data_IF_679172933495
#
_entry.id   IF_679172933495
#
_cell.length_a   1.000
_cell.length_b   1.000
_cell.length_c   1.000
_cell.angle_alpha   90.00
_cell.angle_beta   90.00
_cell.angle_gamma   90.00
#
_symmetry.space_group_name_H-M   'P 1'
#
loop_
_entity.id
_entity.type
_entity.pdbx_description
1 polymer ?
#
# COMPACT_ATOMS: atom_id res chain seq x y z
N UNK A 1 -32.65 -33.32 -8.33
CA UNK A 1 -32.90 -33.30 -7.19
C UNK A 1 -33.42 -35.39 -7.32
N UNK A 2 -34.17 -36.26 -5.99
CA UNK A 2 -33.06 -36.00 -4.78
C UNK A 2 -32.11 -36.73 -3.99
N UNK A 3 -30.84 -37.08 -3.52
CA UNK A 3 -31.61 -36.73 -1.80
C UNK A 3 -29.99 -37.04 -1.35
N UNK A 4 -29.59 -35.60 -0.29
CA UNK A 4 -29.13 -36.45 0.95
C UNK A 4 -27.65 -36.28 1.25
N UNK A 5 -26.76 -35.45 1.59
CA UNK A 5 -25.72 -35.73 2.66
C UNK A 5 -25.69 -34.20 3.38
N UNK A 6 -26.53 -34.36 4.40
CA UNK A 6 -26.66 -33.79 5.64
C UNK A 6 -24.74 -33.58 6.38
N UNK A 7 -24.52 -32.48 6.30
CA UNK A 7 -23.09 -31.96 6.98
C UNK A 7 -23.87 -31.58 8.36
N UNK A 8 -23.10 -32.50 9.59
CA UNK A 8 -23.31 -32.37 10.65
C UNK A 8 -22.96 -30.89 11.54
N UNK A 9 -23.94 -30.32 12.23
CA UNK A 9 -23.81 -28.90 12.71
C UNK A 9 -22.43 -29.77 14.17
N UNK A 10 -21.54 -28.84 14.29
CA UNK A 10 -20.86 -29.29 15.47
C UNK A 10 -20.99 -27.73 16.01
N UNK A 11 -22.12 -27.58 16.27
CA UNK A 11 -22.70 -26.61 17.22
C UNK A 11 -21.75 -26.78 18.42
N UNK A 12 -20.57 -25.90 18.70
CA UNK A 12 -19.91 -25.48 20.38
C UNK A 12 -20.74 -24.05 20.70
N UNK A 13 -22.07 -24.62 21.30
CA UNK A 13 -22.31 -24.11 21.95
C UNK A 13 -21.78 -23.10 22.92
N UNK A 14 -21.28 -22.07 22.81
CA UNK A 14 -20.33 -21.07 23.83
C UNK A 14 -20.94 -20.46 25.31
N UNK A 15 -22.21 -20.92 25.31
CA UNK A 15 -22.91 -20.33 26.79
C UNK A 15 -23.05 -22.02 27.52
N UNK A 16 -22.68 -23.26 27.19
CA UNK A 16 -22.46 -24.07 27.88
C UNK A 16 -21.21 -24.32 28.87
N UNK A 17 -20.39 -23.65 28.72
CA UNK A 17 -18.85 -23.74 29.82
C UNK A 17 -19.54 -22.71 30.91
N UNK A 18 -19.86 -21.94 30.95
CA UNK A 18 -20.02 -20.95 31.91
C UNK A 18 -20.98 -21.50 33.58
N UNK A 19 -21.92 -22.51 32.66
CA UNK A 19 -22.92 -22.74 34.06
C UNK A 19 -23.12 -23.70 34.94
N UNK A 20 -21.93 -24.28 34.19
CA UNK A 20 -21.17 -25.78 35.22
C UNK A 20 -20.22 -24.96 36.53
N UNK A 21 -19.80 -24.10 36.37
CA UNK A 21 -18.82 -23.88 37.45
C UNK A 21 -18.92 -22.44 38.33
N UNK A 22 -20.34 -22.60 38.30
CA UNK A 22 -20.83 -21.21 39.13
C UNK A 22 -21.78 -21.45 40.44
N UNK A 23 -22.78 -22.70 39.79
CA UNK A 23 -24.11 -23.36 40.49
C UNK A 23 -23.01 -24.63 41.67
N UNK A 24 -22.41 -24.64 42.24
CA UNK A 24 -21.60 -25.29 43.17
C UNK A 24 -20.27 -25.23 44.30
N UNK A 25 -20.40 -23.93 43.61
CA UNK A 25 -19.63 -22.70 44.91
C UNK A 25 -20.08 -22.19 46.19
N UNK A 26 -19.54 -22.77 47.53
CA UNK A 26 -20.10 -22.48 48.72
C UNK A 26 -19.92 -20.93 48.77
N UNK A 27 -21.14 -20.31 49.48
CA UNK A 27 -21.28 -18.64 49.69
C UNK A 27 -20.30 -18.10 50.22
N UNK A 28 -18.88 -18.57 50.66
CA UNK A 28 -17.98 -18.24 51.50
C UNK A 28 -17.17 -17.59 50.21
N UNK A 29 -16.90 -18.75 49.27
CA UNK A 29 -16.09 -18.01 47.66
C UNK A 29 -16.24 -17.12 47.20
N UNK A 30 -18.06 -17.05 46.46
CA UNK A 30 -18.30 -16.00 45.98
C UNK A 30 -17.68 -14.25 46.79
N UNK A 31 -17.59 -14.19 47.77
CA UNK A 31 -17.21 -13.22 48.67
C UNK A 31 -16.01 -12.58 48.67
N UNK A 32 -15.27 -13.86 48.62
CA UNK A 32 -13.72 -13.89 48.92
C UNK A 32 -13.28 -13.35 47.26
N UNK A 33 -13.84 -13.34 45.75
CA UNK A 33 -13.31 -13.09 44.47
C UNK A 33 -14.54 -11.71 44.69
N UNK A 34 -15.42 -11.53 44.94
CA UNK A 34 -15.97 -10.17 44.88
C UNK A 34 -15.44 -9.14 45.79
N UNK A 35 -14.50 -9.79 46.70
CA UNK A 35 -14.00 -8.39 47.19
C UNK A 35 -12.75 -8.28 47.12
N UNK A 36 -11.95 -9.41 46.69
CA UNK A 36 -10.54 -9.30 46.32
C UNK A 36 -10.61 -8.46 44.62
N UNK A 37 -11.52 -8.74 43.81
CA UNK A 37 -11.29 -8.00 42.73
C UNK A 37 -11.72 -6.39 43.02
N UNK A 38 -12.67 -5.98 43.76
CA UNK A 38 -12.59 -4.79 44.05
C UNK A 38 -11.61 -4.04 44.64
N UNK A 39 -10.84 -4.65 45.36
CA UNK A 39 -9.31 -3.75 46.60
C UNK A 39 -8.19 -4.15 45.36
N UNK A 40 -7.83 -5.16 44.60
CA UNK A 40 -7.06 -4.70 43.15
C UNK A 40 -7.48 -3.39 42.80
N UNK A 41 -8.73 -3.09 42.22
CA UNK A 41 -8.88 -2.35 41.57
C UNK A 41 -8.84 -0.82 42.63
N UNK A 42 -8.67 -1.07 43.55
CA UNK A 42 -8.43 0.10 44.34
C UNK A 42 -7.03 0.42 44.93
N UNK A 43 -6.71 -0.52 45.04
CA UNK A 43 -4.88 -0.56 45.16
C UNK A 43 -4.23 0.02 43.39
N UNK A 44 -5.09 0.19 42.50
CA UNK A 44 -4.48 0.58 41.48
C UNK A 44 -4.87 2.04 41.42
N UNK A 45 -5.67 2.25 41.70
CA UNK A 45 -6.41 4.35 42.42
C UNK A 45 -5.83 4.70 43.08
N UNK A 46 -5.10 3.74 44.19
CA UNK A 46 -4.71 3.97 45.37
C UNK A 46 -2.90 4.54 45.37
N UNK A 47 -2.32 3.93 44.36
CA UNK A 47 -0.43 4.35 44.31
C UNK A 47 -0.29 5.43 43.26
N UNK A 48 -1.24 6.33 43.23
CA UNK A 48 -0.88 7.51 42.30
C UNK A 48 -0.05 8.66 43.59
N UNK A 49 1.24 8.11 43.79
CA UNK A 49 2.08 9.42 43.99
C UNK A 49 1.60 10.90 43.58
N UNK A 50 1.06 12.16 44.26
CA UNK A 50 0.95 13.12 43.48
C UNK A 50 2.89 13.52 43.29
N UNK A 51 2.69 13.72 41.65
CA UNK A 51 4.25 14.17 40.90
C UNK A 51 4.52 15.81 41.88
N UNK A 52 4.37 16.28 43.17
CA UNK A 52 4.65 17.76 43.58
C UNK A 52 6.13 17.52 42.88
N UNK A 53 6.28 18.55 42.31
CA UNK A 53 7.73 19.82 42.26
C UNK A 53 8.38 19.89 40.79
N UNK A 54 7.91 20.43 40.04
CA UNK A 54 7.98 21.27 39.16
C UNK A 54 7.07 22.23 38.68
N UNK A 55 7.40 23.05 39.65
CA UNK A 55 6.34 24.50 39.40
C UNK A 55 7.62 25.16 38.83
N UNK A 56 8.42 25.18 37.86
CA UNK A 56 9.13 26.21 37.06
C UNK A 56 9.17 26.22 35.47
N UNK A 57 7.91 26.55 35.22
CA UNK A 57 7.70 27.12 33.53
C UNK A 57 7.74 28.64 33.67
N UNK A 58 8.77 29.27 34.37
CA UNK A 58 9.24 30.72 33.81
C UNK A 58 10.49 30.56 33.37
N UNK A 59 11.39 29.53 33.37
CA UNK A 59 12.76 29.63 32.39
C UNK A 59 12.00 29.10 30.88
N UNK A 60 12.60 30.62 30.25
CA UNK A 60 12.83 30.44 28.46
C UNK A 60 13.94 29.56 28.15
N UNK A 61 13.59 28.14 28.10
CA UNK A 61 14.41 27.21 27.07
C UNK A 61 14.97 28.49 26.22
N UNK A 62 16.09 29.07 26.61
CA UNK A 62 16.76 29.27 25.38
C UNK A 62 16.95 28.14 24.24
N UNK A 63 16.31 27.29 23.64
CA UNK A 63 16.36 26.79 22.69
C UNK A 63 16.94 27.80 21.77
N UNK A 64 18.02 27.65 21.00
CA UNK A 64 18.28 28.78 20.24
C UNK A 64 17.34 28.72 19.01
N UNK A 65 16.46 29.44 18.64
CA UNK A 65 15.17 29.96 17.21
C UNK A 65 16.20 29.57 16.24
N UNK A 66 17.34 30.32 16.09
CA UNK A 66 18.18 29.87 15.29
C UNK A 66 18.72 28.60 14.72
N UNK A 67 18.55 27.35 15.29
CA UNK A 67 18.80 25.76 14.82
C UNK A 67 17.12 25.58 13.68
N UNK A 68 15.91 26.18 14.14
CA UNK A 68 14.27 25.85 12.81
C UNK A 68 15.07 26.32 11.51
N UNK A 69 15.47 27.33 11.22
CA UNK A 69 15.92 28.00 10.00
C UNK A 69 17.06 27.39 9.60
N UNK A 70 17.68 26.66 8.84
CA UNK A 70 18.74 26.53 8.19
C UNK A 70 17.63 26.47 7.01
N UNK A 71 17.42 27.83 6.43
CA UNK A 71 16.85 27.69 4.93
C UNK A 71 17.70 27.78 4.00
N UNK A 72 18.03 26.40 2.98
CA UNK A 72 18.26 26.57 2.03
C UNK A 72 19.36 26.79 1.15
N UNK A 73 20.72 26.23 1.87
CA UNK A 73 21.99 26.45 1.21
C UNK A 73 22.75 25.38 1.66
N UNK A 74 22.22 24.27 0.94
CA UNK A 74 23.07 23.02 0.99
C UNK A 74 22.54 21.45 1.50
N UNK A 75 21.38 21.81 1.27
CA UNK A 75 20.82 20.06 2.02
C UNK A 75 20.88 19.99 0.12
N UNK A 76 21.17 18.32 0.51
CA UNK A 76 21.44 17.16 -0.08
C UNK A 76 20.49 16.06 0.13
N UNK A 77 19.47 14.81 -0.62
CA UNK A 77 19.17 13.96 -0.06
C UNK A 77 20.21 13.19 0.26
N UNK A 78 20.08 12.56 1.29
CA UNK A 78 21.17 11.71 1.58
C UNK A 78 20.11 10.48 2.24
N UNK A 79 20.14 9.16 1.41
CA UNK A 79 19.45 8.05 1.72
C UNK A 79 19.91 7.36 3.16
N UNK A 80 20.27 7.25 3.35
CA UNK A 80 21.02 7.00 4.67
C UNK A 80 20.62 7.43 5.80
N UNK A 81 20.11 9.14 5.85
CA UNK A 81 19.45 9.91 6.71
C UNK A 81 18.20 10.09 6.26
N UNK A 82 17.58 10.38 5.09
CA UNK A 82 16.29 10.59 4.81
C UNK A 82 15.59 9.80 4.46
N UNK A 83 15.73 8.15 4.13
CA UNK A 83 14.79 7.92 3.58
C UNK A 83 13.52 7.24 4.12
N UNK A 84 13.67 7.47 5.27
CA UNK A 84 12.43 7.08 6.14
C UNK A 84 12.01 8.38 6.50
N UNK A 85 12.37 9.80 6.66
CA UNK A 85 11.78 11.05 6.85
C UNK A 85 10.12 11.34 6.19
N UNK A 86 9.35 10.98 6.67
CA UNK A 86 8.38 11.69 6.12
C UNK A 86 8.18 12.63 6.47
N UNK A 87 8.50 13.91 6.98
CA UNK A 87 8.49 15.29 7.53
C UNK A 87 9.70 16.22 6.44
N UNK A 88 10.18 15.61 5.48
CA UNK A 88 10.68 16.88 4.45
C UNK A 88 10.16 17.71 3.98
N UNK A 89 10.34 19.15 3.88
CA UNK A 89 9.53 19.79 3.45
C UNK A 89 8.95 20.22 1.89
N UNK A 90 8.65 20.67 1.55
CA UNK A 90 8.50 20.44 0.02
C UNK A 90 9.08 21.23 -1.11
N UNK A 91 9.97 22.02 -0.27
CA UNK A 91 11.17 22.18 -1.43
C UNK A 91 12.67 21.04 -1.35
N UNK A 92 12.35 20.11 -0.03
CA UNK A 92 13.29 19.07 0.28
C UNK A 92 12.44 18.35 -0.62
N UNK A 93 11.26 17.55 -0.82
CA UNK A 93 10.34 16.70 -1.80
C UNK A 93 11.33 17.19 -3.27
N UNK A 94 10.92 18.21 -3.71
CA UNK A 94 10.86 18.69 -4.86
C UNK A 94 12.62 18.34 -5.58
N UNK A 95 13.80 18.72 -4.31
CA UNK A 95 14.62 18.80 -4.80
C UNK A 95 15.08 17.03 -4.45
N UNK A 96 14.45 16.16 -4.08
CA UNK A 96 15.30 14.63 -3.52
C UNK A 96 14.68 14.18 -4.67
N UNK A 97 13.15 14.21 -4.93
CA UNK A 97 12.42 13.58 -6.24
C UNK A 97 11.84 14.34 -7.58
N UNK A 98 12.77 15.08 -8.31
CA UNK A 98 12.39 15.84 -8.94
C UNK A 98 11.75 14.81 -9.75
N UNK A 99 11.90 14.19 -10.03
CA UNK A 99 11.47 13.25 -11.24
C UNK A 99 9.88 12.36 -11.01
N UNK A 100 9.70 12.45 -10.12
CA UNK A 100 8.78 11.44 -9.21
C UNK A 100 7.13 12.09 -9.99
N UNK A 101 6.96 13.00 -10.19
CA UNK A 101 5.45 13.59 -10.24
C UNK A 101 4.66 13.47 -11.39
N UNK A 102 5.34 12.42 -12.06
CA UNK A 102 4.71 12.38 -13.67
C UNK A 102 3.14 12.54 -13.88
N UNK A 103 2.77 11.41 -13.09
CA UNK A 103 1.15 10.86 -12.94
C UNK A 103 0.08 12.14 -12.06
N UNK A 104 0.88 12.81 -11.56
CA UNK A 104 0.39 13.78 -10.60
C UNK A 104 -0.09 14.85 -11.75
N UNK A 105 1.12 15.32 -12.42
CA UNK A 105 0.96 16.35 -13.32
C UNK A 105 -0.25 16.16 -14.23
N UNK A 106 0.03 14.98 -14.98
CA UNK A 106 -0.27 14.52 -16.29
C UNK A 106 -2.05 14.47 -15.51
N UNK A 107 -2.43 14.06 -14.50
CA UNK A 107 -3.69 13.90 -13.66
C UNK A 107 -4.37 15.26 -13.80
N UNK A 108 -3.46 16.32 -12.91
CA UNK A 108 -3.70 17.54 -12.71
C UNK A 108 -3.98 18.11 -14.27
N UNK A 109 -2.95 18.31 -15.01
CA UNK A 109 -3.44 18.62 -16.34
C UNK A 109 -4.60 18.38 -16.73
N UNK A 110 -5.17 17.26 -16.81
CA UNK A 110 -6.63 16.87 -17.74
C UNK A 110 -7.81 17.50 -16.99
N UNK A 111 -7.43 17.93 -15.41
CA UNK A 111 -8.65 18.68 -14.94
C UNK A 111 -8.19 19.80 -14.84
N UNK A 112 -7.36 20.61 -15.50
CA UNK A 112 -6.80 21.78 -15.35
C UNK A 112 -8.18 22.51 -16.62
N UNK A 113 -8.30 21.82 -17.90
CA UNK A 113 -9.26 21.84 -18.77
C UNK A 113 -10.85 21.50 -18.46
N UNK A 114 -11.22 20.66 -17.58
CA UNK A 114 -11.82 20.16 -16.81
C UNK A 114 -12.05 20.57 -15.80
N UNK A 115 -14.01 21.22 -15.45
CA UNK A 115 -14.41 21.28 -14.41
C UNK A 115 -14.67 20.30 -13.25
N UNK A 116 -13.99 19.38 -12.40
CA UNK A 116 -14.48 18.57 -11.27
C UNK A 116 -15.85 18.94 -10.48
N UNK A 117 -16.63 18.18 -10.99
CA UNK A 117 -17.73 18.11 -10.08
C UNK A 117 -18.14 16.99 -9.08
N UNK A 118 -18.81 17.28 -8.08
CA UNK A 118 -19.36 15.58 -7.11
C UNK A 118 -19.53 14.59 -8.36
N UNK A 119 -20.10 14.68 -9.09
CA UNK A 119 -20.30 13.20 -9.63
C UNK A 119 -18.85 13.01 -10.65
N UNK A 120 -17.98 13.41 -10.58
CA UNK A 120 -16.43 12.97 -11.08
C UNK A 120 -16.18 12.00 -9.75
N UNK A 121 -16.46 12.00 -8.71
CA UNK A 121 -16.24 11.27 -7.73
C UNK A 121 -17.05 9.96 -7.07
N UNK A 122 -18.33 10.87 -7.44
CA UNK A 122 -19.29 9.60 -6.89
C UNK A 122 -19.05 8.31 -7.51
N UNK A 123 -19.07 6.61 -6.45
CA UNK A 123 -19.16 5.99 -6.93
C UNK A 123 -20.69 5.62 -7.95
N UNK A 124 -20.21 4.83 -9.40
CA UNK A 124 -21.22 4.35 -10.74
C UNK A 124 -22.56 3.85 -9.53
N UNK A 125 -23.83 3.82 -9.68
CA UNK A 125 -24.84 3.56 -9.43
C UNK A 125 -25.17 1.96 -9.67
N UNK A 126 -25.24 0.96 -8.88
CA UNK A 126 -25.31 -0.22 -8.98
C UNK A 126 -26.36 -0.83 -9.87
N UNK A 127 -27.29 -0.23 -10.14
CA UNK A 127 -28.58 -1.01 -11.56
C UNK A 127 -27.53 -1.20 -12.62
N UNK A 128 -25.88 -0.99 -12.92
CA UNK A 128 -25.66 -0.84 -14.25
C UNK A 128 -24.64 -2.50 -13.90
N UNK A 129 -25.05 -3.70 -14.50
CA UNK A 129 -23.83 -4.43 -14.72
C UNK A 129 -23.00 -5.32 -14.07
N UNK A 130 -23.82 -5.62 -12.79
CA UNK A 130 -22.77 -6.30 -11.91
C UNK A 130 -21.32 -6.48 -11.65
N UNK A 131 -21.00 -5.03 -11.73
CA UNK A 131 -19.46 -4.26 -11.72
C UNK A 131 -19.60 -3.92 -10.09
N UNK A 132 -19.00 -4.18 -9.10
CA UNK A 132 -18.89 -4.02 -7.55
C UNK A 132 -17.39 -2.92 -7.62
N UNK A 133 -17.37 -1.49 -7.80
CA UNK A 133 -16.69 -0.82 -7.50
C UNK A 133 -15.87 -0.91 -6.07
N UNK A 134 -14.90 -1.04 -5.30
CA UNK A 134 -14.59 -1.42 -4.45
C UNK A 134 -13.86 0.20 -4.07
N UNK A 135 -14.28 0.71 -2.70
CA UNK A 135 -13.42 2.20 -2.43
C UNK A 135 -13.95 2.45 -0.84
N UNK A 136 -13.36 3.91 -1.09
CA UNK A 136 -14.02 4.92 -0.13
C UNK A 136 -14.44 6.31 -0.41
N UNK A 137 -14.97 6.68 -0.57
CA UNK A 137 -15.06 8.44 -0.23
C UNK A 137 -14.62 8.82 0.51
N UNK A 138 -13.22 9.98 1.04
CA UNK A 138 -12.94 10.60 1.89
C UNK A 138 -13.13 11.65 2.06
N UNK A 139 -12.88 12.72 2.97
CA UNK A 139 -12.80 14.10 3.07
C UNK A 139 -11.65 14.73 3.96
N UNK A 140 -10.71 15.30 3.19
CA UNK A 140 -9.78 16.40 3.88
C UNK A 140 -10.25 17.32 4.43
N UNK A 141 -10.57 17.71 5.61
CA UNK A 141 -10.98 19.05 6.74
C UNK A 141 -9.47 19.76 7.73
N UNK A 142 -9.18 20.96 6.92
CA UNK A 142 -8.11 21.29 8.16
C UNK A 142 -6.86 20.61 8.35
N UNK A 143 -6.73 19.97 7.24
CA UNK A 143 -5.73 18.92 7.29
C UNK A 143 -5.98 17.20 8.03
N UNK A 144 -7.50 17.25 8.84
CA UNK A 144 -7.60 15.90 9.01
C UNK A 144 -8.33 15.34 8.22
N UNK A 145 -7.80 13.35 7.73
CA UNK A 145 -9.15 12.77 7.54
C UNK A 145 -10.00 12.02 7.43
N UNK A 146 -11.39 11.74 7.00
CA UNK A 146 -12.02 11.88 7.26
C UNK A 146 -13.18 10.74 6.46
N UNK A 147 -13.96 9.77 6.73
CA UNK A 147 -14.62 8.61 6.16
C UNK A 147 -16.01 9.47 5.92
N UNK A 148 -16.57 9.18 4.71
CA UNK A 148 -17.70 9.60 4.33
C UNK A 148 -18.47 8.79 3.72
N UNK A 149 -17.63 7.93 3.17
CA UNK A 149 -18.89 6.32 2.61
C UNK A 149 -18.00 5.40 1.91
N UNK A 150 -17.67 4.14 2.48
CA UNK A 150 -17.45 3.16 1.96
C UNK A 150 -18.29 2.21 1.10
N UNK A 151 -17.86 1.86 -0.20
CA UNK A 151 -18.52 0.26 -0.89
C UNK A 151 -17.50 -0.68 -1.04
N UNK A 152 -18.42 -1.51 -1.32
CA UNK A 152 -17.74 -3.11 -1.77
C UNK A 152 -17.35 -3.90 -0.42
N UNK A 153 -17.37 -3.36 0.70
CA UNK A 153 -17.38 -4.31 2.04
C UNK A 153 -17.86 -5.59 2.21
N UNK A 154 -17.12 -6.47 2.01
CA UNK A 154 -17.40 -7.85 2.01
C UNK A 154 -16.82 -8.57 3.36
N UNK A 155 -17.56 -9.39 4.36
CA UNK A 155 -16.63 -10.20 5.21
C UNK A 155 -15.39 -10.90 4.39
N UNK A 156 -14.57 -10.75 5.01
CA UNK A 156 -12.43 -11.67 5.15
C UNK A 156 -11.68 -11.10 3.85
N UNK A 157 -11.98 -9.82 4.19
CA UNK A 157 -10.47 -8.74 4.77
C UNK A 157 -9.62 -8.33 4.08
N UNK A 158 -9.77 -8.86 2.35
CA UNK A 158 -8.40 -7.94 1.40
C UNK A 158 -9.22 -6.76 1.52
N UNK A 159 -9.93 -6.00 0.85
CA UNK A 159 -10.38 -4.84 0.52
C UNK A 159 -10.30 -4.25 1.52
N UNK A 160 -10.47 -4.60 3.07
CA UNK A 160 -10.27 -3.93 4.14
C UNK A 160 -8.67 -3.58 4.74
N UNK A 161 -7.64 -4.35 4.58
CA UNK A 161 -6.46 -4.43 4.16
C UNK A 161 -5.61 -3.45 3.17
N UNK A 162 -6.32 -3.66 1.86
CA UNK A 162 -5.70 -2.55 1.27
C UNK A 162 -6.52 -0.99 1.27
N UNK A 163 -7.99 -0.76 1.89
CA UNK A 163 -8.33 0.46 2.55
C UNK A 163 -7.20 0.77 3.58
N UNK A 164 -6.93 0.11 4.59
CA UNK A 164 -6.19 0.86 5.70
C UNK A 164 -4.89 0.99 5.18
N UNK A 165 -4.50 0.09 4.87
CA UNK A 165 -2.92 0.14 4.08
C UNK A 165 -3.09 1.53 3.29
N UNK A 166 -4.04 2.09 2.84
CA UNK A 166 -3.70 3.20 1.96
C UNK A 166 -4.00 4.36 2.29
N UNK A 167 -5.16 4.49 3.72
CA UNK A 167 -5.46 5.78 4.04
C UNK A 167 -4.55 5.53 5.31
N UNK A 168 -3.74 4.82 6.04
CA UNK A 168 -2.38 5.19 6.91
C UNK A 168 -1.36 5.98 6.54
N UNK A 169 -1.39 5.72 4.62
CA UNK A 169 -0.25 5.98 3.98
C UNK A 169 -0.39 8.06 3.77
N UNK A 170 -2.07 8.07 3.48
CA UNK A 170 -2.41 9.31 3.30
C UNK A 170 -2.62 9.57 4.96
N UNK A 171 -2.55 9.58 6.28
CA UNK A 171 -2.40 9.94 7.20
C UNK A 171 -0.75 9.98 7.84
N UNK A 172 -0.29 9.41 7.53
CA UNK A 172 1.28 9.19 7.61
C UNK A 172 2.19 10.59 7.02
N UNK A 173 1.25 10.64 5.97
CA UNK A 173 1.36 11.87 4.31
C UNK A 173 1.03 13.21 5.55
N UNK A 174 -0.15 13.05 6.22
CA UNK A 174 -0.57 14.50 6.70
C UNK A 174 0.16 14.60 8.03
N UNK A 175 0.55 13.92 8.50
CA UNK A 175 0.91 14.19 10.07
C UNK A 175 2.42 14.37 9.45
N UNK A 176 3.09 14.03 8.32
CA UNK A 176 4.50 14.61 8.07
C UNK A 176 4.27 16.14 7.45
N UNK A 177 3.19 16.24 7.19
CA UNK A 177 2.96 17.73 6.49
C UNK A 177 2.96 18.40 7.69
N UNK A 178 1.84 18.06 8.94
CA UNK A 178 1.85 18.51 9.64
C UNK A 178 3.08 19.45 10.24
N UNK A 179 3.79 18.88 10.79
CA UNK A 179 5.21 18.39 11.16
C UNK A 179 6.36 19.83 10.48
N UNK A 180 6.40 20.35 9.68
CA UNK A 180 6.70 21.14 8.93
C UNK A 180 5.78 22.42 8.21
N UNK A 181 4.60 22.31 8.95
CA UNK A 181 4.01 23.95 8.55
C UNK A 181 3.22 23.92 7.19
N UNK A 182 2.72 22.67 6.57
CA UNK A 182 2.20 22.18 5.34
C UNK A 182 0.79 22.32 5.40
N UNK A 183 -0.01 23.10 4.88
CA UNK A 183 -1.49 23.08 4.84
C UNK A 183 -2.15 23.02 3.83
N UNK A 184 -2.81 22.40 3.21
CA UNK A 184 -3.73 21.67 2.51
C UNK A 184 -5.34 22.10 2.29
N UNK A 185 -5.77 22.74 1.01
CA UNK A 185 -7.18 23.20 0.81
C UNK A 185 -8.18 21.87 1.36
N UNK A 186 -9.07 22.35 1.66
CA UNK A 186 -10.44 20.74 1.54
C UNK A 186 -10.42 20.56 0.73
N UNK A 187 -10.97 19.59 0.48
CA UNK A 187 -11.59 18.80 -0.63
C UNK A 187 -11.99 17.22 0.20
N UNK A 188 -12.67 17.01 -1.18
CA UNK A 188 -12.94 15.48 -0.92
C UNK A 188 -12.71 14.36 -1.71
N UNK A 189 -12.30 13.55 -2.07
CA UNK A 189 -11.95 12.02 -3.14
C UNK A 189 -12.36 10.82 -3.26
N UNK A 190 -12.04 10.07 -3.87
CA UNK A 190 -12.61 8.69 -3.97
C UNK A 190 -11.44 7.71 -4.16
N UNK A 191 -11.51 6.79 -3.14
CA UNK A 191 -10.09 5.68 -3.65
C UNK A 191 -10.76 4.57 -4.24
N UNK A 192 -10.52 4.13 -5.37
CA UNK A 192 -11.05 2.81 -5.58
C UNK A 192 -9.93 1.90 -5.24
N UNK A 193 -10.18 0.40 -4.92
CA UNK A 193 -9.14 -0.37 -4.60
C UNK A 193 -8.86 -1.38 -5.26
N UNK A 194 -9.65 -1.34 -6.33
CA UNK A 194 -9.81 -2.08 -7.42
C UNK A 194 -8.36 -2.44 -7.71
N UNK A 195 -7.82 -4.33 -8.38
CA UNK A 195 -7.06 -4.36 -8.88
C UNK A 195 -6.68 -3.35 -10.13
N UNK A 196 -7.70 -3.23 -10.83
CA UNK A 196 -8.10 -2.72 -12.52
C UNK A 196 -9.16 -1.30 -12.30
N UNK A 197 -8.46 -0.16 -12.72
CA UNK A 197 -10.24 0.62 -13.23
C UNK A 197 -10.57 0.23 -14.17
N UNK A 198 -11.80 -0.98 -13.52
CA UNK A 198 -13.03 -1.11 -14.33
C UNK A 198 -14.02 -0.61 -13.70
N UNK A 199 -14.85 0.43 -14.26
CA UNK A 199 -15.82 1.33 -14.40
C UNK A 199 -16.63 1.18 -15.89
N UNK A 200 -18.09 1.26 -16.15
CA UNK A 200 -18.48 1.77 -17.42
C UNK A 200 -17.96 2.61 -18.25
N UNK A 201 -17.05 2.67 -18.94
CA UNK A 201 -16.21 3.33 -20.38
C UNK A 201 -17.39 4.35 -20.46
N UNK A 202 -18.74 4.56 -20.43
CA UNK A 202 -19.62 5.45 -21.08
C UNK A 202 -19.95 6.77 -20.15
N UNK A 203 -19.75 6.40 -18.55
CA UNK A 203 -19.57 7.28 -17.62
C UNK A 203 -18.66 8.37 -17.84
N UNK A 204 -18.72 9.63 -17.11
CA UNK A 204 -18.19 10.80 -17.42
C UNK A 204 -16.73 10.64 -16.52
N UNK A 205 -15.54 11.29 -17.37
CA UNK A 205 -14.16 11.46 -16.58
C UNK A 205 -14.28 11.03 -15.02
N UNK A 206 -13.27 10.35 -14.52
CA UNK A 206 -14.01 9.94 -12.85
C UNK A 206 -12.07 10.30 -12.24
N UNK A 207 -12.46 11.66 -11.10
CA UNK A 207 -11.06 11.70 -10.54
C UNK A 207 -10.72 10.64 -9.52
N UNK A 208 -10.44 9.75 -9.84
CA UNK A 208 -11.01 8.28 -8.74
C UNK A 208 -8.99 8.48 -8.44
N UNK A 209 -8.49 7.93 -7.13
CA UNK A 209 -7.41 7.52 -6.98
C UNK A 209 -7.10 6.41 -6.60
N UNK A 210 -6.26 6.05 -7.98
CA UNK A 210 -6.26 4.45 -8.07
C UNK A 210 -4.71 3.78 -8.65
N UNK A 211 -4.29 2.38 -8.05
CA UNK A 211 -2.99 2.09 -7.77
C UNK A 211 -2.48 2.23 -9.42
N UNK A 212 -3.21 1.82 -10.33
CA UNK A 212 -3.06 1.53 -11.68
C UNK A 212 -3.63 2.32 -12.77
N UNK A 213 -3.40 2.69 -13.70
CA UNK A 213 -4.35 2.74 -14.93
C UNK A 213 -3.49 1.72 -16.63
N UNK A 214 -3.95 1.66 -17.26
CA UNK A 214 -3.25 1.43 -18.58
C UNK A 214 -2.22 2.20 -19.26
N UNK A 215 -1.46 2.18 -19.59
CA UNK A 215 -0.63 2.54 -19.77
C UNK A 215 -0.40 3.53 -21.16
N UNK A 216 -0.88 2.85 -21.98
CA UNK A 216 -1.77 3.90 -23.13
C UNK A 216 -2.36 4.93 -23.20
N UNK A 217 -2.32 6.19 -23.61
CA UNK A 217 -2.82 7.45 -23.49
C UNK A 217 -4.11 7.19 -24.48
N UNK A 218 -5.42 8.43 -23.93
CA UNK A 218 -6.20 8.69 -25.40
C UNK A 218 -7.74 7.52 -24.41
N UNK A 219 -7.54 7.48 -23.01
CA UNK A 219 -8.01 6.84 -22.41
C UNK A 219 -8.73 7.60 -21.36
N UNK A 220 -10.42 7.20 -21.07
CA UNK A 220 -10.95 7.78 -20.04
C UNK A 220 -10.02 7.65 -18.75
N UNK A 221 -9.28 6.44 -17.97
CA UNK A 221 -8.71 6.20 -17.42
C UNK A 221 -6.98 7.55 -17.34
N UNK A 222 -7.09 8.44 -18.21
CA UNK A 222 -6.45 9.23 -18.05
C UNK A 222 -6.61 10.28 -17.30
N UNK A 223 -7.93 10.63 -16.82
CA UNK A 223 -8.80 11.56 -15.70
C UNK A 223 -8.28 11.05 -14.47
N UNK A 224 -7.90 9.77 -14.45
CA UNK A 224 -7.62 9.12 -12.61
C UNK A 224 -6.18 9.76 -12.20
N UNK A 225 -6.16 9.42 -10.75
CA UNK A 225 -5.23 9.97 -10.29
C UNK A 225 -4.29 8.32 -10.00
N UNK A 226 -3.06 8.20 -10.42
CA UNK A 226 -2.08 7.19 -9.92
C UNK A 226 -1.62 7.81 -8.90
N UNK A 227 -1.96 6.57 -7.62
CA UNK A 227 -1.63 7.02 -6.69
C UNK A 227 -0.47 5.65 -5.80
N UNK A 228 0.24 5.83 -5.01
CA UNK A 228 1.00 4.31 -4.16
C UNK A 228 -0.51 3.55 -4.09
N UNK A 229 0.02 2.19 -4.26
CA UNK A 229 -0.46 1.17 -3.42
C UNK A 229 -0.31 0.55 -2.18
N UNK A 230 -1.19 0.20 -1.52
CA UNK A 230 -1.76 -0.57 -0.18
C UNK A 230 -0.24 -0.90 0.49
N UNK A 231 0.54 -1.72 -0.43
CA UNK A 231 2.34 -2.32 0.02
C UNK A 231 3.20 -1.23 0.33
N UNK A 232 3.01 -0.27 0.17
CA UNK A 232 3.76 0.71 0.67
C UNK A 232 3.40 1.48 2.03
N UNK A 233 2.42 0.88 2.28
CA UNK A 233 2.22 0.22 4.04
C UNK A 233 2.33 -1.09 4.68
N UNK A 234 1.68 -2.36 4.34
CA UNK A 234 1.71 -3.55 4.54
C UNK A 234 0.74 -4.77 4.16
N UNK A 235 1.33 -5.78 3.37
CA UNK A 235 -0.08 -6.85 3.01
C UNK A 235 -0.01 -8.07 3.72
N UNK A 236 -0.48 -8.17 5.27
CA UNK A 236 -0.36 -9.00 5.76
C UNK A 236 -1.66 -10.31 4.88
N UNK A 237 -1.32 -11.61 5.06
CA UNK A 237 0.19 -12.42 5.23
C UNK A 237 1.27 -12.22 4.29
N UNK A 238 0.96 -11.67 3.17
CA UNK A 238 1.89 -11.39 2.09
C UNK A 238 3.59 -10.97 2.48
N UNK A 239 3.26 -9.80 3.14
CA UNK A 239 4.54 -9.38 3.59
C UNK A 239 4.05 -8.58 4.69
N UNK A 240 5.27 -7.95 5.19
CA UNK A 240 5.16 -6.91 6.80
C UNK A 240 4.77 -5.41 6.76
N UNK A 241 5.32 -4.82 6.95
CA UNK A 241 5.54 -3.19 6.99
C UNK A 241 6.40 -3.03 6.04
N UNK A 242 6.07 -1.70 4.37
CA UNK A 242 7.28 -1.73 3.73
C UNK A 242 8.59 -1.08 4.01
N UNK A 243 8.91 -0.88 5.08
CA UNK A 243 10.37 -0.39 6.19
C UNK A 243 10.62 -1.34 6.46
N UNK A 244 10.40 -2.03 6.75
CA UNK A 244 10.66 -3.44 7.19
C UNK A 244 11.31 -4.35 5.92
N UNK A 245 10.18 -4.57 4.90
CA UNK A 245 10.74 -5.37 3.55
C UNK A 245 11.98 -4.85 3.21
N UNK A 246 11.97 -3.50 3.26
CA UNK A 246 13.36 -3.01 2.66
C UNK A 246 14.73 -3.20 3.40
N UNK A 247 14.53 -3.19 4.99
CA UNK A 247 15.36 -3.40 6.00
C UNK A 247 15.64 -4.97 5.90
N UNK A 248 14.58 -6.05 5.45
CA UNK A 248 14.83 -7.27 5.03
C UNK A 248 15.66 -7.62 3.71
N UNK A 249 15.37 -7.15 3.14
CA UNK A 249 15.84 -7.07 1.30
C UNK A 249 17.65 -6.89 1.82
N UNK A 250 17.85 -5.71 2.54
CA UNK A 250 19.60 -5.15 2.63
C UNK A 250 19.92 -6.35 3.44
N UNK A 251 19.31 -7.84 4.31
CA UNK A 251 20.67 -8.17 4.72
C UNK A 251 20.91 -9.91 3.64
N UNK A 252 20.48 -9.16 2.30
CA UNK A 252 21.09 -10.11 1.13
C UNK A 252 21.62 -9.64 0.17
N UNK A 253 21.92 -8.08 0.34
CA UNK A 253 22.82 -7.54 0.13
C UNK A 253 24.59 -8.26 -0.16
N UNK A 254 24.85 -8.11 -1.66
CA UNK A 254 25.73 -9.18 -2.13
C UNK A 254 26.47 -8.45 -3.44
N UNK A 255 27.86 -8.13 -3.81
CA UNK A 255 27.83 -8.64 -5.73
C UNK A 255 27.12 -9.49 -6.32
N UNK A 256 26.40 -8.68 -7.47
CA UNK A 256 25.62 -10.01 -8.07
C UNK A 256 26.26 -11.50 -8.90
N UNK A 257 27.64 -11.47 -9.08
CA UNK A 257 28.47 -12.37 -9.40
C UNK A 257 28.19 -13.46 -8.10
N UNK A 258 28.17 -13.05 -6.82
CA UNK A 258 28.17 -13.95 -5.67
C UNK A 258 26.18 -14.19 -5.06
N UNK A 259 25.85 -13.60 -5.93
CA UNK A 259 24.07 -14.22 -6.02
C UNK A 259 23.65 -15.50 -6.75
N UNK A 260 22.46 -16.31 -6.56
CA UNK A 260 22.41 -17.38 -7.52
C UNK A 260 22.28 -16.36 -9.06
N UNK A 261 22.80 -17.26 -9.87
CA UNK A 261 22.89 -16.95 -11.05
C UNK A 261 22.07 -17.17 -12.04
N UNK A 262 20.57 -17.09 -11.43
CA UNK A 262 19.37 -17.66 -12.41
C UNK A 262 18.34 -16.67 -12.54
N UNK A 263 17.46 -16.60 -13.54
CA UNK A 263 16.70 -15.98 -13.56
C UNK A 263 15.12 -16.85 -12.93
N UNK A 264 14.64 -16.05 -11.67
CA UNK A 264 13.71 -16.25 -10.88
C UNK A 264 12.46 -15.84 -11.03
N UNK A 265 11.09 -16.65 -11.19
CA UNK A 265 9.98 -16.37 -10.35
C UNK A 265 9.16 -17.43 -10.16
N UNK A 266 7.75 -17.14 -8.77
CA UNK A 266 7.24 -17.89 -8.14
C UNK A 266 5.65 -16.87 -8.76
N UNK A 267 4.78 -17.67 -9.38
CA UNK A 267 3.51 -16.93 -9.26
C UNK A 267 2.74 -18.09 -9.79
N UNK A 268 1.54 -17.74 -9.89
CA UNK A 268 -0.19 -18.41 -10.35
C UNK A 268 -0.24 -17.60 -12.54
N UNK A 269 -0.23 -18.96 -13.23
CA UNK A 269 -0.44 -18.79 -14.24
C UNK A 269 -2.40 -18.36 -14.56
N UNK A 270 -2.93 -18.54 -13.86
CA UNK A 270 -4.21 -18.11 -13.81
C UNK A 270 -4.57 -16.46 -14.19
N UNK A 271 -3.73 -15.76 -13.28
CA UNK A 271 -4.24 -14.39 -13.28
C UNK A 271 -4.07 -14.09 -14.70
N UNK A 272 -3.08 -13.87 -15.37
CA UNK A 272 -2.58 -13.87 -16.83
C UNK A 272 -1.82 -14.74 -17.57
N UNK A 273 -3.01 -15.83 -18.29
CA UNK A 273 -2.38 -17.06 -18.76
C UNK A 273 -1.82 -16.67 -20.57
N UNK A 274 -1.74 -15.82 -21.00
CA UNK A 274 -1.21 -14.87 -22.00
C UNK A 274 0.33 -14.44 -22.01
N UNK A 275 0.85 -14.27 -20.86
CA UNK A 275 1.94 -13.52 -20.55
C UNK A 275 2.69 -14.61 -19.60
N UNK A 276 1.82 -15.58 -18.53
CA UNK A 276 2.62 -16.27 -17.96
C UNK A 276 3.06 -17.81 -18.29
N UNK A 277 2.27 -18.25 -19.87
CA UNK A 277 2.19 -19.56 -19.72
C UNK A 277 3.44 -19.33 -20.79
N UNK A 278 3.56 -18.06 -21.84
CA UNK A 278 4.97 -18.07 -22.72
C UNK A 278 6.53 -17.86 -21.64
N UNK A 279 6.12 -17.43 -20.60
CA UNK A 279 7.42 -17.40 -19.79
C UNK A 279 7.27 -18.49 -19.18
N UNK A 280 6.68 -19.40 -18.81
CA UNK A 280 6.98 -20.92 -18.29
C UNK A 280 7.50 -22.04 -19.76
N UNK A 281 6.85 -21.32 -20.85
CA UNK A 281 7.55 -22.40 -22.16
C UNK A 281 9.06 -21.90 -22.47
N UNK A 282 9.35 -20.59 -22.42
CA UNK A 282 10.83 -20.40 -22.89
C UNK A 282 11.22 -20.66 -22.33
N UNK A 283 11.16 -20.59 -20.50
CA UNK A 283 12.26 -20.97 -19.57
C UNK A 283 12.31 -22.46 -19.09
N UNK A 284 11.65 -23.34 -19.86
CA UNK A 284 11.60 -24.93 -19.50
C UNK A 284 12.90 -25.19 -19.89
N UNK A 285 13.56 -26.40 -19.05
CA UNK A 285 14.70 -26.57 -19.06
C UNK A 285 15.93 -25.96 -19.54
N UNK A 286 15.62 -24.87 -19.24
CA UNK A 286 17.00 -23.87 -19.63
C UNK A 286 17.50 -23.75 -18.62
N UNK A 287 19.11 -24.28 -18.71
CA UNK A 287 20.12 -23.86 -16.85
C UNK A 287 20.42 -23.03 -16.17
N UNK A 288 19.42 -21.69 -17.04
CA UNK A 288 19.89 -20.32 -16.37
C UNK A 288 18.79 -20.25 -15.73
N UNK A 289 17.35 -21.00 -15.79
CA UNK A 289 16.56 -20.53 -14.84
C UNK A 289 15.65 -21.48 -13.57
N UNK A 290 15.25 -20.46 -13.14
CA UNK A 290 14.25 -20.94 -11.94
C UNK A 290 13.24 -20.12 -11.44
N UNK A 291 12.30 -20.95 -13.05
CA UNK A 291 11.10 -19.60 -13.15
C UNK A 291 9.98 -21.00 -12.89
N UNK A 292 9.11 -20.98 -11.68
CA UNK A 292 8.34 -22.09 -11.82
C UNK A 292 6.95 -21.47 -11.27
N UNK A 293 5.75 -22.13 -11.57
CA UNK A 293 4.61 -22.09 -11.08
C UNK A 293 4.23 -22.41 -9.37
N UNK A 294 3.48 -21.42 -9.06
CA UNK A 294 3.05 -21.76 -7.41
C UNK A 294 1.42 -21.65 -7.61
N UNK A 295 1.02 -22.34 -6.11
CA UNK A 295 -0.26 -22.88 -5.93
C UNK A 295 -0.48 -22.00 -4.62
N UNK A 296 -1.51 -20.94 -4.74
CA UNK A 296 -2.33 -20.93 -3.18
C UNK A 296 -3.53 -21.71 -2.75
N UNK A 297 -4.05 -22.90 -3.55
CA UNK A 297 -4.27 -23.85 -3.23
C UNK A 297 -3.47 -24.71 -2.41
N UNK A 298 -3.66 -24.99 -1.20
CA UNK A 298 -3.26 -25.79 -0.20
C UNK A 298 -3.28 -27.11 -0.24
N UNK A 299 -4.17 -27.56 -1.54
CA UNK A 299 -4.66 -29.05 -1.21
C UNK A 299 -3.10 -29.53 -2.67
N UNK A 300 -2.69 -28.84 -2.92
CA UNK A 300 -0.87 -28.84 -3.86
C UNK A 300 0.03 -28.15 -3.42
N UNK A 301 0.18 -29.65 -2.08
CA UNK A 301 1.22 -29.09 -1.21
C UNK A 301 2.61 -29.32 -2.14
N UNK A 302 2.58 -29.69 -3.36
CA UNK A 302 4.29 -28.92 -3.60
C UNK A 302 4.42 -27.72 -4.79
N UNK A 303 3.01 -27.63 -5.15
CA UNK A 303 3.38 -25.98 -6.05
C UNK A 303 3.24 -25.09 -4.50
N UNK A 304 2.56 -25.67 -3.72
CA UNK A 304 2.98 -24.36 -1.79
C UNK A 304 4.62 -24.33 -1.65
N UNK A 305 5.01 -25.05 -2.14
CA UNK A 305 6.19 -25.26 -1.88
C UNK A 305 6.99 -24.66 -2.05
N UNK A 306 6.82 -23.91 -3.56
CA UNK A 306 7.54 -23.22 -4.14
C UNK A 306 7.15 -21.70 -3.96
N UNK A 307 6.23 -21.63 -2.73
CA UNK A 307 6.06 -20.07 -2.32
C UNK A 307 7.28 -19.41 -2.18
N UNK A 308 7.85 -18.73 -2.35
CA UNK A 308 8.69 -17.66 -2.06
C UNK A 308 8.93 -16.28 -1.39
N UNK A 309 9.13 -16.27 -0.01
CA UNK A 309 9.27 -14.79 0.65
C UNK A 309 9.56 -13.43 -0.07
N UNK A 310 9.78 -12.59 -0.39
CA UNK A 310 9.53 -11.71 -0.79
C UNK A 310 11.43 -11.33 -0.92
N UNK A 311 12.08 -11.08 0.19
CA UNK A 311 13.54 -11.21 0.55
C UNK A 311 14.22 -12.77 -0.16
N UNK A 312 13.73 -13.73 -0.31
CA UNK A 312 14.00 -15.06 -0.43
C UNK A 312 14.36 -14.37 -2.17
N UNK A 313 13.89 -13.73 -3.08
CA UNK A 313 14.19 -13.44 -4.47
C UNK A 313 15.41 -12.25 -4.47
N UNK A 314 15.89 -11.77 -3.48
CA UNK A 314 17.28 -10.89 -3.51
C UNK A 314 18.62 -11.70 -3.73
N UNK A 315 18.67 -12.96 -2.79
CA UNK A 315 19.58 -14.22 -2.88
C UNK A 315 19.76 -14.42 -4.83
N UNK A 316 18.80 -14.22 -5.73
CA UNK A 316 19.03 -14.25 -7.32
C UNK A 316 19.42 -13.27 -8.02
N UNK A 317 20.17 -13.22 -9.04
CA UNK A 317 21.00 -12.34 -9.71
C UNK A 317 19.36 -11.69 -10.50
N UNK A 318 18.34 -12.04 -11.02
CA UNK A 318 18.06 -11.93 -12.00
C UNK A 318 16.67 -11.92 -12.04
N UNK A 319 15.81 -11.28 -10.69
CA UNK A 319 14.21 -11.60 -10.12
C UNK A 319 13.93 -11.03 -11.31
N UNK A 320 12.38 -11.65 -11.89
CA UNK A 320 11.54 -11.64 -12.77
C UNK A 320 10.22 -11.01 -12.09
N UNK A 321 9.78 -10.18 -12.90
CA UNK A 321 8.61 -9.26 -12.65
C UNK A 321 7.48 -9.54 -14.15
N UNK A 322 6.28 -9.81 -13.38
CA UNK A 322 5.42 -10.11 -14.57
C UNK A 322 3.99 -9.32 -14.27
N UNK A 323 2.70 -9.15 -15.23
CA UNK A 323 2.17 -8.64 -14.36
C UNK A 323 1.19 -9.41 -14.42
N UNK A 324 -0.17 -9.61 -13.61
CA UNK A 324 -1.29 -10.31 -13.36
C UNK A 324 -2.62 -9.54 -14.21
N UNK A 325 -3.86 -9.53 -14.05
CA UNK A 325 -5.06 -8.98 -14.02
C UNK A 325 -4.49 -7.43 -14.14
N UNK A 326 -3.90 -7.08 -13.87
CA UNK A 326 -3.35 -5.70 -13.79
C UNK A 326 -1.88 -5.25 -13.80
N UNK A 327 -1.29 -4.50 -13.66
CA UNK A 327 -0.13 -4.35 -12.45
C UNK A 327 0.25 -5.39 -11.39
N UNK A 328 1.67 -5.37 -11.14
CA UNK A 328 1.37 -6.05 -9.90
C UNK A 328 2.69 -5.70 -8.88
N UNK A 329 2.28 -5.80 -7.79
CA UNK A 329 3.01 -5.22 -6.64
C UNK A 329 4.72 -5.94 -6.26
N UNK A 330 4.60 -6.91 -6.65
CA UNK A 330 5.79 -8.18 -6.36
C UNK A 330 6.80 -7.00 -6.81
N UNK A 331 6.66 -6.14 -8.38
CA UNK A 331 8.11 -5.08 -8.81
C UNK A 331 8.29 -4.28 -7.66
N UNK A 332 7.31 -3.78 -6.81
CA UNK A 332 7.77 -3.19 -5.67
C UNK A 332 8.63 -3.62 -4.75
N UNK A 333 8.53 -5.12 -4.12
CA UNK A 333 9.16 -5.75 -3.50
C UNK A 333 10.87 -6.43 -4.23
N UNK A 334 10.41 -6.94 -5.67
CA UNK A 334 12.23 -6.60 -6.45
C UNK A 334 13.11 -5.62 -6.27
N UNK A 335 12.31 -4.17 -6.25
CA UNK A 335 12.94 -3.02 -6.89
C UNK A 335 13.71 -2.61 -5.32
N UNK A 336 13.15 -3.50 -3.59
CA UNK A 336 14.19 -3.67 -2.91
C UNK A 336 15.64 -4.66 -2.69
N UNK A 337 15.58 -5.35 -3.77
CA UNK A 337 16.76 -5.92 -4.26
C UNK A 337 17.96 -5.27 -4.66
N UNK A 338 19.24 -5.63 -4.24
CA UNK A 338 20.42 -5.55 -5.14
C UNK A 338 21.04 -6.28 -6.00
N UNK A 339 19.79 -6.86 -7.23
CA UNK A 339 19.32 -6.99 -7.88
C UNK A 339 18.87 -6.81 -9.32
N UNK A 340 19.76 -7.56 -10.08
CA UNK A 340 19.31 -7.46 -12.28
C UNK A 340 17.68 -7.45 -12.51
N UNK A 341 16.71 -6.72 -12.21
CA UNK A 341 15.04 -7.23 -12.32
C UNK A 341 14.83 -6.95 -13.93
N UNK A 342 14.51 -8.18 -14.04
CA UNK A 342 14.21 -8.30 -15.54
C UNK A 342 12.26 -8.45 -15.74
N UNK A 343 11.95 -7.45 -16.69
CA UNK A 343 10.48 -6.63 -16.52
C UNK A 343 10.56 -6.78 -18.12
N UNK A 344 9.03 -6.98 -18.44
CA UNK A 344 8.98 -7.16 -19.69
C UNK A 344 8.07 -6.28 -20.29
N UNK A 345 7.67 -5.46 -21.18
CA UNK A 345 6.72 -4.02 -21.93
C UNK A 345 5.47 -4.73 -21.13
N UNK A 346 5.43 -3.53 -20.41
CA UNK A 346 4.44 -3.15 -19.18
C UNK A 346 3.06 -2.24 -19.90
N UNK A 347 1.97 -2.98 -20.17
CA UNK A 347 0.59 -2.72 -20.48
C UNK A 347 0.19 -1.59 -18.70
N UNK A 348 0.42 -1.93 -17.74
CA UNK A 348 -0.05 -1.16 -17.14
C UNK A 348 0.77 -0.35 -16.46
N UNK A 349 0.47 0.92 -15.75
CA UNK A 349 1.48 1.83 -15.27
C UNK A 349 1.16 1.87 -13.41
N UNK A 350 2.23 2.24 -12.79
CA UNK A 350 2.21 2.53 -11.46
C UNK A 350 2.54 3.66 -11.38
N UNK A 351 2.60 4.82 -9.95
CA UNK A 351 2.79 6.17 -9.75
C UNK A 351 4.41 6.25 -10.26
N UNK A 352 5.32 5.31 -10.13
CA UNK A 352 7.20 5.07 -10.37
C UNK A 352 7.70 4.79 -11.51
N UNK A 353 6.41 4.29 -12.38
CA UNK A 353 6.63 3.34 -13.86
C UNK A 353 7.62 3.85 -14.79
N UNK A 354 6.94 5.43 -14.84
CA UNK A 354 7.63 6.59 -16.12
C UNK A 354 9.35 6.37 -15.50
N UNK A 355 10.13 6.15 -14.09
CA UNK A 355 11.16 5.87 -14.12
C UNK A 355 11.78 4.52 -14.54
N UNK A 356 11.30 3.65 -15.05
CA UNK A 356 12.18 2.17 -15.76
C UNK A 356 12.23 2.80 -16.95
N UNK A 357 14.22 2.29 -16.91
CA UNK A 357 14.51 2.86 -17.99
C UNK A 357 14.99 1.39 -18.77
N UNK A 358 14.58 0.80 -19.70
CA UNK A 358 15.06 -0.32 -20.21
C UNK A 358 16.49 -0.36 -20.17
N UNK A 359 17.14 -1.44 -19.78
CA UNK A 359 18.82 -2.04 -19.59
C UNK A 359 19.48 -0.75 -19.17
N UNK A 360 18.95 0.42 -18.60
CA UNK A 360 19.99 1.05 -17.61
C UNK A 360 19.91 0.61 -16.14
N UNK A 361 18.53 0.82 -15.50
CA UNK A 361 18.00 0.35 -14.24
C UNK A 361 17.39 -1.18 -14.34
N UNK A 362 16.75 -1.56 -15.65
CA UNK A 362 16.52 -3.26 -15.46
C UNK A 362 16.87 -4.15 -16.44
N UNK A 363 16.80 -5.23 -16.52
CA UNK A 363 16.89 -5.60 -17.90
C UNK A 363 15.67 -5.90 -18.46
N UNK A 364 15.80 -5.16 -20.17
CA UNK A 364 14.18 -5.26 -20.62
C UNK A 364 14.03 -6.67 -21.54
N UNK A 365 12.81 -7.10 -21.79
CA UNK A 365 12.65 -8.26 -22.21
C UNK A 365 11.23 -7.79 -22.90
N UNK A 366 10.92 -8.22 -24.11
CA UNK A 366 9.63 -8.17 -24.86
C UNK A 366 8.27 -8.66 -24.49
N UNK A 367 7.05 -8.19 -24.52
CA UNK A 367 6.09 -8.88 -23.70
C UNK A 367 5.61 -10.35 -23.73
N UNK A 368 5.99 -10.99 -25.05
CA UNK A 368 6.38 -12.39 -25.47
C UNK A 368 7.38 -13.21 -24.80
N UNK A 369 8.43 -12.64 -24.51
CA UNK A 369 9.79 -13.01 -23.68
C UNK A 369 10.48 -13.64 -25.07
N UNK A 370 10.63 -13.14 -26.11
CA UNK A 370 11.15 -14.33 -27.07
C UNK A 370 12.89 -13.60 -27.31
N UNK A 371 13.52 -12.27 -26.27
CA UNK A 371 14.34 -12.21 -26.33
C UNK A 371 15.06 -12.46 -25.41
N UNK A 372 13.73 -12.95 -24.22
CA UNK A 372 14.61 -13.77 -22.77
C UNK A 372 15.81 -14.48 -22.64
N UNK A 373 16.28 -15.52 -23.56
CA UNK A 373 17.13 -16.55 -23.46
C UNK A 373 18.55 -15.96 -23.86
N UNK A 374 18.31 -14.71 -24.97
CA UNK A 374 19.39 -14.03 -25.19
C UNK A 374 19.97 -12.76 -24.96
N UNK A 375 18.89 -12.35 -23.82
CA UNK A 375 18.95 -11.25 -22.73
C UNK A 375 19.98 -12.13 -21.86
N UNK A 376 19.34 -13.34 -21.14
CA UNK A 376 20.54 -14.10 -20.13
C UNK A 376 21.48 -14.91 -20.49
N UNK A 377 21.82 -15.61 -21.54
CA UNK A 377 22.96 -15.00 -22.44
C UNK A 377 24.22 -14.26 -22.16
N UNK A 378 23.96 -13.24 -22.56
CA UNK A 378 24.45 -11.72 -22.64
C UNK A 378 24.79 -11.66 -20.88
N UNK A 379 24.11 -11.78 -20.24
CA UNK A 379 24.22 -11.12 -18.98
C UNK A 379 24.91 -11.99 -18.14
N UNK A 380 24.56 -13.36 -18.00
CA UNK A 380 25.27 -14.29 -17.51
C UNK A 380 26.69 -14.31 -17.98
N UNK A 381 27.49 -13.76 -19.32
CA UNK A 381 28.73 -13.71 -19.98
C UNK A 381 29.53 -12.02 -19.23
N UNK A 382 28.41 -11.34 -18.93
CA UNK A 382 28.70 -9.72 -18.96
C UNK A 382 27.87 -9.33 -17.55
N UNK A 383 28.87 -10.11 -16.03
CA UNK A 383 28.52 -9.68 -15.32
C UNK A 383 28.06 -8.47 -14.55
N UNK A 384 29.99 -8.28 -14.82
CA UNK A 384 29.65 -6.16 -14.48
C UNK A 384 28.49 -5.49 -15.46
N UNK A 385 28.45 -5.80 -16.28
CA UNK A 385 27.31 -4.81 -17.10
C UNK A 385 25.65 -5.31 -16.30
N UNK A 386 25.44 -6.12 -16.30
CA UNK A 386 24.53 -6.86 -15.14
C UNK A 386 24.63 -6.12 -13.50
N UNK A 387 25.89 -6.06 -12.99
CA UNK A 387 25.44 -5.59 -11.82
C UNK A 387 25.68 -4.08 -11.98
N UNK A 388 25.64 -2.83 -12.95
CA UNK A 388 25.60 -2.05 -13.36
C UNK A 388 24.25 -1.65 -13.53
N UNK A 389 23.37 -2.32 -13.97
CA UNK A 389 21.71 -2.67 -13.94
C UNK A 389 21.62 -2.52 -12.26
N UNK A 390 21.87 -3.74 -11.23
CA UNK A 390 21.48 -3.94 -10.58
C UNK A 390 21.40 -2.42 -9.59
N UNK A 391 23.16 -1.92 -9.66
CA UNK A 391 23.09 -0.59 -8.67
C UNK A 391 22.18 0.35 -8.85
N UNK A 392 22.36 0.28 -10.60
CA UNK A 392 20.94 1.62 -11.18
C UNK A 392 19.88 1.40 -10.81
N UNK A 393 19.25 0.26 -10.74
CA UNK A 393 17.83 0.13 -10.20
C UNK A 393 17.56 0.09 -8.32
N UNK A 394 18.83 -0.33 -7.78
CA UNK A 394 19.10 -0.03 -6.25
C UNK A 394 18.73 1.70 -6.05
N UNK A 395 19.53 2.24 -6.72
CA UNK A 395 19.89 3.77 -6.37
C UNK A 395 18.57 4.44 -7.05
N UNK A 396 17.83 3.81 -7.82
CA UNK A 396 16.83 4.72 -8.57
C UNK A 396 15.81 4.58 -7.81
N UNK A 397 15.45 3.28 -7.32
CA UNK A 397 14.08 2.55 -6.61
C UNK A 397 14.10 2.54 -5.15
N UNK A 398 14.84 1.42 -4.62
CA UNK A 398 15.21 1.32 -3.32
C UNK A 398 15.44 2.33 -2.63
N UNK A 399 16.81 3.13 -3.31
CA UNK A 399 17.21 4.32 -1.96
C UNK A 399 17.24 5.58 -2.26
N UNK A 400 15.84 6.00 -3.41
CA UNK A 400 15.14 7.45 -3.86
C UNK A 400 13.83 6.96 -3.73
N UNK A 401 13.09 6.44 -4.92
CA UNK A 401 11.95 7.24 -6.06
C UNK A 401 10.90 6.13 -5.18
N UNK A 402 11.43 4.82 -4.52
CA UNK A 402 10.51 3.96 -3.93
C UNK A 402 10.88 3.90 -2.36
N UNK A 403 11.28 5.37 -1.93
CA UNK A 403 11.74 5.32 -0.12
C UNK A 403 10.27 5.98 0.65
N UNK A 404 10.05 5.33 1.54
CA UNK A 404 9.35 5.52 2.25
C UNK A 404 9.15 7.44 2.70
N UNK A 405 10.16 8.21 2.39
CA UNK A 405 10.24 9.68 2.43
C UNK A 405 9.46 9.81 0.76
N UNK A 406 9.70 9.16 -0.38
CA UNK A 406 9.72 9.60 -1.92
C UNK A 406 7.75 9.17 -1.63
N UNK A 407 7.04 8.14 -1.10
CA UNK A 407 5.79 7.72 -0.61
C UNK A 407 5.12 8.78 -0.09
N UNK A 408 5.57 9.05 1.13
CA UNK A 408 5.31 10.96 1.66
C UNK A 408 4.97 11.69 1.17
N UNK A 409 6.38 12.13 0.11
CA UNK A 409 6.08 13.66 -0.27
C UNK A 409 5.29 13.34 -1.53
N UNK A 410 5.28 12.20 -2.61
CA UNK A 410 4.01 11.65 -3.14
C UNK A 410 2.89 11.86 -3.00
N UNK A 411 2.20 11.74 -1.41
CA UNK A 411 0.73 11.42 -1.32
C UNK A 411 0.66 13.63 -0.91
N UNK A 412 1.84 13.78 -0.39
CA UNK A 412 1.92 15.34 -0.22
C UNK A 412 1.22 16.76 -1.36
N UNK A 413 2.40 15.94 -2.66
CA UNK A 413 2.37 16.44 -3.67
C UNK A 413 0.89 16.36 -4.73
N UNK A 414 0.48 14.81 -4.45
CA UNK A 414 -0.45 14.16 -5.00
C UNK A 414 -1.88 15.14 -4.22
N UNK A 415 -2.65 15.65 -2.56
CA UNK A 415 -3.13 16.15 -2.03
C UNK A 415 -3.01 17.94 -2.18
N UNK A 416 -2.20 18.39 -2.50
CA UNK A 416 -2.19 19.64 -3.14
C UNK A 416 -2.44 19.76 -4.41
N UNK A 417 -2.20 19.15 -5.41
CA UNK A 417 -2.58 19.31 -6.62
C UNK A 417 -3.97 19.33 -7.08
N UNK A 418 -4.36 18.10 -6.91
CA UNK A 418 -5.70 17.78 -6.56
C UNK A 418 -6.37 18.68 -6.19
N UNK A 419 -6.15 19.51 -5.02
CA UNK A 419 -7.41 20.55 -3.63
C UNK A 419 -6.83 21.94 -4.75
N UNK A 420 -6.08 22.02 -5.73
CA UNK A 420 -6.07 23.12 -6.46
C UNK A 420 -7.71 22.64 -7.55
N UNK A 421 -7.68 21.78 -8.27
CA UNK A 421 -8.97 21.55 -9.03
C UNK A 421 -10.09 20.62 -8.78
N UNK A 422 -10.26 20.49 -7.23
CA UNK A 422 -11.21 20.00 -6.63
C UNK A 422 -12.39 21.14 -6.74
N UNK A 423 -13.22 20.45 -6.52
CA UNK A 423 -14.49 20.93 -6.68
C UNK A 423 -14.90 21.54 -5.01
N UNK A 424 -14.61 23.17 -5.02
CA UNK A 424 -14.53 23.81 -3.53
C UNK A 424 -16.01 23.30 -2.74
N UNK A 425 -15.84 22.13 -1.78
CA UNK A 425 -16.83 22.03 -0.63
C UNK A 425 -16.89 23.41 0.11
N UNK A 426 -18.16 23.57 -0.37
CA UNK A 426 -18.72 25.00 0.59
C UNK A 426 -18.33 24.57 1.88
N UNK A 427 -18.08 25.51 3.24
CA UNK A 427 -17.56 25.11 4.26
C UNK A 427 -18.66 24.61 4.90
N UNK A 428 -18.51 23.16 4.17
CA UNK A 428 -19.25 22.43 5.54
C UNK A 428 -18.57 22.24 7.08
N UNK A 429 -20.12 22.57 7.67
CA UNK A 429 -19.82 21.78 9.45
C UNK A 429 -19.45 20.07 9.16
N UNK A 430 -18.76 19.78 9.46
CA UNK A 430 -18.15 18.62 9.84
C UNK A 430 -19.21 17.42 9.96
N UNK A 431 -19.76 16.78 8.24
CA UNK A 431 -21.50 16.72 8.15
C UNK A 431 -21.14 15.75 8.92
N UNK A 432 -22.65 15.43 9.82
CA UNK A 432 -22.97 14.91 11.03
C UNK A 432 -23.42 13.32 10.56
N UNK A 433 -22.79 12.66 8.70
CA UNK A 433 -22.75 11.68 8.47
C UNK A 433 -21.28 11.52 7.80
N UNK A 434 -19.94 11.90 8.42
CA UNK A 434 -18.67 11.30 8.55
C UNK A 434 -17.90 11.08 9.95
N UNK A 435 -17.12 10.17 9.42
CA UNK A 435 -16.54 9.32 10.92
C UNK A 435 -15.10 10.25 10.70
N UNK A 436 -14.26 10.68 11.70
CA UNK A 436 -13.09 10.46 11.31
C UNK A 436 -11.88 8.85 11.23
N UNK A 437 -11.05 9.32 10.51
CA UNK A 437 -10.31 7.93 10.37
C UNK A 437 -9.64 7.05 11.13
N UNK A 438 -9.40 8.18 12.35
CA UNK A 438 -9.23 7.27 14.25
C UNK A 438 -10.80 6.70 14.83
N UNK A 439 -11.71 7.08 14.40
CA UNK A 439 -12.62 6.95 14.75
C UNK A 439 -13.48 5.05 14.03
N UNK A 440 -13.22 5.62 12.83
CA UNK A 440 -13.31 4.45 11.85
C UNK A 440 -12.25 3.12 11.93
N UNK A 441 -11.07 3.73 11.86
CA UNK A 441 -10.53 2.70 11.91
C UNK A 441 -10.50 1.89 13.27
N UNK A 442 -10.83 2.46 14.38
CA UNK A 442 -11.51 1.78 16.02
C UNK A 442 -12.64 1.21 16.29
N UNK A 443 -13.86 1.45 15.03
CA UNK A 443 -14.92 1.07 15.23
C UNK A 443 -15.02 -0.42 14.39
N UNK A 444 -16.22 -0.69 14.52
CA UNK A 444 -17.04 -2.34 14.02
C UNK A 444 -16.54 -2.15 12.42
N UNK A 445 -15.84 -1.96 11.61
CA UNK A 445 -15.78 -1.35 10.43
C UNK A 445 -15.86 -2.96 9.36
N UNK A 446 -16.51 -3.92 10.26
CA UNK A 446 -16.94 -5.12 8.96
C UNK A 446 -18.03 -4.95 8.03
N UNK A 447 -18.96 -4.14 7.75
CA UNK A 447 -19.70 -3.31 6.81
C UNK A 447 -18.74 -2.01 6.12
N UNK A 448 -19.84 -1.90 5.02
CA UNK A 448 -19.97 -0.66 4.16
C UNK A 448 -19.97 0.64 5.44
N UNK A 449 -19.58 1.64 5.42
CA UNK A 449 -19.78 2.66 6.61
C UNK A 449 -21.12 3.66 5.25
N UNK A 450 -21.47 4.39 5.87
CA UNK A 450 -22.35 4.76 6.95
C UNK A 450 -23.11 3.26 7.55
N UNK A 451 -22.94 2.76 8.61
CA UNK A 451 -23.50 2.10 9.29
C UNK A 451 -24.65 1.81 9.75
N UNK A 452 -25.92 0.47 9.28
CA UNK A 452 -27.04 0.74 9.29
C UNK A 452 -27.21 0.40 10.55
N UNK A 453 -28.35 0.49 11.22
CA UNK A 453 -28.89 0.38 12.55
C UNK A 453 -28.84 -0.88 12.66
N UNK A 454 -29.70 -1.65 11.90
CA UNK A 454 -29.68 -3.00 11.81
C UNK A 454 -28.70 -3.99 11.57
N UNK A 455 -27.23 -3.25 11.41
CA UNK A 455 -26.29 -4.34 11.78
C UNK A 455 -25.76 -4.97 12.92
N UNK A 456 -26.25 -4.30 13.99
CA UNK A 456 -25.67 -4.18 15.15
C UNK A 456 -26.67 -5.36 16.19
N UNK A 457 -26.73 -6.63 16.01
CA UNK A 457 -27.77 -7.80 16.65
C UNK A 457 -27.10 -9.08 16.69
#
# INVERSE_FOLDING_TARGET
>A
MPSDLRSVDAGMDKNMFVHRYVTGMPLAWKIVIGVGGVLLMLQVFAARKPLQGVNDFSTPVDVPINALFDTNLGWQYDWTRDHANYGLSSKQCDSAFPDLYFEIDRAAAVWKDKQMTPSSIEFPTIEDQGYKVMGATCRLVRGQLFIVRTRGWRDGGDTRRRLVGTLNQVHRALVGALGVGEIFDDFEFTVVLDDKPSWPIDSADRAFWVFTKPARAGLQTDSTWVVPDFNFWAMPPVSGPYVETQAVARKHDRPLESKIQKAVWRGVLWTHRGLREPLMEITKDETWSDVQEMSWNSEDKDAVKLKMSAEEFCDYAFPIHTEGGSYSSRLTYLLNCDSAPIIHDLEWTAHYYHLLEPDVNHIHVHRNWTNLPGKMEYYLAHTDQAQRIADTSRKTFRERYTSPAAEACYWRRAMRAYSEVAYKVSELEAPAEAISWEDFLTADNTHDFPWSEDSSS
#
